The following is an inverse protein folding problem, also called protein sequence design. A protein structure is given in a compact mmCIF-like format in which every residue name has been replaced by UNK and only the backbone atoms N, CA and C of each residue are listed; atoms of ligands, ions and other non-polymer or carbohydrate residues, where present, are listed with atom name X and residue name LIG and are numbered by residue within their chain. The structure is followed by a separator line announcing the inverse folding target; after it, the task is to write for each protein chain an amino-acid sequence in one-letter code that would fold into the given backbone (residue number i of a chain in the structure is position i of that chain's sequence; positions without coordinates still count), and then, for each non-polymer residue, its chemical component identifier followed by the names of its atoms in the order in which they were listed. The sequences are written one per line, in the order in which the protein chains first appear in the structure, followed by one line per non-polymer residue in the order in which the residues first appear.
data_IF_242714644935
#
_entry.id   IF_242714644935
#
_cell.length_a   1.000
_cell.length_b   1.000
_cell.length_c   1.000
_cell.angle_alpha   90.00
_cell.angle_beta   90.00
_cell.angle_gamma   90.00
#
_symmetry.space_group_name_H-M   'P 1'
#
loop_
_entity.id
_entity.type
_entity.pdbx_description
1 polymer ?
#
# COMPACT_ATOMS: atom_id res chain seq x y z
N UNK A 1 10.28 -22.75 -7.26
CA UNK A 1 10.16 -21.84 -8.82
C UNK A 1 10.41 -20.75 -8.24
N UNK A 2 11.55 -19.79 -8.76
CA UNK A 2 11.65 -18.77 -8.87
C UNK A 2 11.40 -17.97 -9.85
N UNK A 3 10.17 -17.26 -9.67
CA UNK A 3 9.35 -16.33 -10.15
C UNK A 3 10.08 -15.83 -11.55
N UNK A 4 9.94 -15.75 -12.89
CA UNK A 4 10.20 -14.67 -13.74
C UNK A 4 10.24 -13.08 -13.08
N UNK A 5 11.67 -12.81 -12.81
CA UNK A 5 11.88 -11.03 -12.46
C UNK A 5 11.98 -10.56 -13.96
N UNK A 6 10.80 -10.52 -14.76
CA UNK A 6 11.45 -9.69 -16.06
C UNK A 6 10.60 -8.22 -15.96
N UNK A 7 11.10 -7.41 -16.87
CA UNK A 7 10.97 -6.24 -16.74
C UNK A 7 9.53 -6.11 -16.92
N UNK A 8 8.77 -6.99 -17.94
CA UNK A 8 7.27 -7.01 -17.64
C UNK A 8 6.57 -6.90 -16.10
N UNK A 9 7.04 -7.99 -15.15
CA UNK A 9 6.34 -7.76 -14.29
C UNK A 9 6.56 -6.33 -13.40
N UNK A 10 7.90 -5.80 -13.41
CA UNK A 10 8.10 -4.36 -13.06
C UNK A 10 7.21 -3.48 -13.67
N UNK A 11 7.21 -3.53 -15.00
CA UNK A 11 6.36 -2.53 -16.00
C UNK A 11 4.59 -2.76 -15.43
N UNK A 12 4.55 -3.67 -15.24
CA UNK A 12 3.15 -4.13 -14.86
C UNK A 12 2.52 -3.36 -12.90
N UNK A 13 3.70 -3.60 -12.86
CA UNK A 13 3.82 -2.93 -11.05
C UNK A 13 3.97 -1.66 -11.10
N UNK A 14 4.74 -0.74 -11.75
CA UNK A 14 5.08 0.33 -11.66
C UNK A 14 3.46 1.17 -12.32
N UNK A 15 2.85 0.25 -13.69
CA UNK A 15 1.94 0.49 -13.88
C UNK A 15 0.37 1.10 -12.80
N UNK A 16 0.55 0.05 -12.57
CA UNK A 16 -0.66 -0.19 -11.60
C UNK A 16 -0.16 0.52 -10.31
N UNK A 17 0.85 1.08 -9.76
CA UNK A 17 1.33 1.79 -8.96
C UNK A 17 0.67 3.22 -9.21
N UNK A 18 1.26 3.63 -10.38
CA UNK A 18 1.14 5.29 -10.87
C UNK A 18 -0.67 5.12 -11.03
N UNK A 19 -1.43 4.47 -11.61
CA UNK A 19 -2.46 4.70 -11.73
C UNK A 19 -3.47 4.22 -10.11
N UNK A 20 -3.03 3.96 -9.09
CA UNK A 20 -3.76 3.80 -7.99
C UNK A 20 -3.26 5.03 -7.51
N UNK A 21 -1.88 4.96 -7.49
CA UNK A 21 -1.55 6.68 -6.75
C UNK A 21 -2.29 7.83 -7.43
N UNK A 22 -2.60 7.89 -8.96
CA UNK A 22 -3.16 8.74 -9.44
C UNK A 22 -4.92 8.80 -9.20
N UNK A 23 -4.90 7.96 -9.02
CA UNK A 23 -6.69 7.58 -8.70
C UNK A 23 -6.95 8.12 -6.96
N UNK A 24 -6.03 7.89 -6.59
CA UNK A 24 -5.98 8.15 -4.69
C UNK A 24 -5.60 9.76 -4.99
N UNK A 25 -4.71 10.27 -5.63
CA UNK A 25 -4.73 11.70 -5.39
C UNK A 25 -6.28 12.89 -6.02
N UNK A 26 -6.86 11.98 -7.21
CA UNK A 26 -7.75 12.79 -7.75
C UNK A 26 -8.92 12.66 -6.53
N UNK A 27 -9.24 11.56 -5.81
CA UNK A 27 -10.31 10.64 -4.80
C UNK A 27 -9.84 11.72 -3.51
N UNK A 28 -8.78 12.06 -2.84
CA UNK A 28 -8.81 12.95 -1.70
C UNK A 28 -8.52 14.74 -2.45
N UNK A 29 -8.75 14.95 -3.32
CA UNK A 29 -8.86 16.24 -4.10
C UNK A 29 -10.45 15.81 -4.30
N UNK A 30 -11.32 15.07 -4.29
CA UNK A 30 -12.46 15.47 -5.12
C UNK A 30 -13.57 14.99 -3.79
N UNK A 31 -13.53 13.58 -3.10
CA UNK A 31 -14.39 12.85 -2.49
C UNK A 31 -14.40 13.05 -0.79
N UNK A 32 -12.95 13.17 -0.57
CA UNK A 32 -12.17 13.32 0.53
C UNK A 32 -11.47 14.25 1.16
N UNK A 33 -11.88 15.52 0.29
CA UNK A 33 -11.03 16.85 0.49
C UNK A 33 -11.27 17.25 2.35
N UNK A 34 -12.53 16.91 2.59
CA UNK A 34 -12.61 17.26 4.10
C UNK A 34 -12.72 16.50 4.95
N UNK A 35 -11.83 15.14 4.75
CA UNK A 35 -11.41 14.00 5.65
C UNK A 35 -10.05 13.90 5.69
N UNK A 36 -9.43 14.82 4.45
CA UNK A 36 -7.50 14.53 4.77
C UNK A 36 -7.13 14.99 5.62
N UNK A 37 -6.50 14.05 6.14
CA UNK A 37 -5.80 14.72 7.54
C UNK A 37 -4.82 15.51 8.00
N UNK A 38 -5.25 16.29 8.57
CA UNK A 38 -4.45 17.72 8.85
C UNK A 38 -2.72 17.07 8.40
N UNK A 39 -2.26 16.79 9.03
CA UNK A 39 -0.84 15.94 8.98
C UNK A 39 -0.23 16.19 7.57
N UNK A 40 -1.27 15.43 6.50
CA UNK A 40 -0.99 15.42 5.87
C UNK A 40 -1.32 16.68 4.96
N UNK A 41 -2.24 17.52 5.21
CA UNK A 41 -1.84 18.51 4.68
C UNK A 41 -0.74 19.52 4.60
N UNK A 42 -0.43 19.76 6.08
CA UNK A 42 0.64 20.19 5.93
C UNK A 42 1.98 20.01 5.75
N UNK A 43 2.43 18.52 5.63
CA UNK A 43 3.51 17.92 4.98
C UNK A 43 3.31 18.14 3.04
N UNK A 44 2.27 17.93 2.47
CA UNK A 44 2.20 18.91 1.27
C UNK A 44 2.60 20.62 1.05
N UNK A 45 2.26 21.36 2.34
CA UNK A 45 2.36 22.70 2.19
C UNK A 45 3.75 22.96 2.47
N UNK A 46 4.73 21.82 3.41
CA UNK A 46 5.77 22.87 3.50
C UNK A 46 6.80 21.86 3.03
N UNK A 47 6.74 21.12 2.14
CA UNK A 47 7.76 19.74 1.87
C UNK A 47 7.66 19.85 -0.16
N UNK A 48 8.42 19.96 -1.10
CA UNK A 48 8.25 19.73 -1.79
C UNK A 48 7.77 18.26 -2.60
N UNK A 49 7.27 18.08 -3.74
CA UNK A 49 7.02 16.63 -4.03
C UNK A 49 8.12 15.90 -4.30
N UNK A 50 9.39 16.17 -4.94
CA UNK A 50 10.40 15.37 -4.40
C UNK A 50 10.75 15.12 -3.26
N UNK A 51 10.87 15.53 -2.40
CA UNK A 51 10.93 15.76 -1.10
C UNK A 51 10.16 14.60 -0.34
N UNK A 52 8.82 14.63 -0.69
CA UNK A 52 7.99 13.96 -0.19
C UNK A 52 8.21 12.13 -1.10
N UNK A 53 8.06 12.28 -2.50
CA UNK A 53 8.85 11.23 -3.09
C UNK A 53 9.51 10.00 -2.06
N UNK A 54 10.46 11.05 -2.03
CA UNK A 54 12.02 10.38 -1.32
C UNK A 54 11.85 9.99 -0.05
N UNK A 55 10.77 10.54 0.92
CA UNK A 55 10.57 10.17 2.19
C UNK A 55 9.09 8.73 2.21
N UNK A 56 8.76 8.71 1.24
CA UNK A 56 7.34 7.76 1.44
C UNK A 56 8.56 6.79 0.50
N UNK A 57 9.28 6.82 -0.42
CA UNK A 57 10.11 5.69 -1.15
C UNK A 57 10.60 4.77 -0.14
N UNK A 58 11.27 5.14 0.58
CA UNK A 58 11.99 5.30 2.19
C UNK A 58 11.15 4.25 2.83
N UNK A 59 9.91 5.18 3.27
CA UNK A 59 8.69 4.32 3.83
C UNK A 59 8.17 3.00 3.32
N UNK A 60 7.47 3.06 2.01
CA UNK A 60 7.43 1.85 1.47
C UNK A 60 8.37 0.92 1.57
N UNK A 61 9.78 0.91 1.13
CA UNK A 61 10.74 -0.11 1.27
C UNK A 61 10.05 -0.69 3.09
N UNK A 62 10.56 0.39 3.88
CA UNK A 62 10.40 -0.39 5.46
C UNK A 62 8.57 -1.15 5.38
N UNK A 63 7.57 -0.72 4.72
CA UNK A 63 6.67 -1.19 5.02
C UNK A 63 6.76 -2.50 4.02
N UNK A 64 7.27 -2.53 2.99
CA UNK A 64 7.28 -3.77 2.28
C UNK A 64 8.60 -5.30 2.59
N UNK A 65 9.12 -4.51 3.51
CA UNK A 65 9.81 -5.54 4.01
C UNK A 65 9.21 -5.83 5.17
N UNK A 66 8.80 -5.05 6.31
CA UNK A 66 7.75 -5.63 7.45
C UNK A 66 6.52 -6.68 7.06
N UNK A 67 5.81 -5.74 5.71
CA UNK A 67 4.42 -6.57 5.44
C UNK A 67 4.14 -7.66 4.92
N UNK A 68 5.55 -7.59 3.51
CA UNK A 68 5.06 -8.52 2.56
C UNK A 68 6.54 -9.59 2.16
N UNK A 69 7.87 -9.39 3.41
CA UNK A 69 8.52 -10.78 3.69
C UNK A 69 8.54 -11.08 4.99
N UNK A 70 7.78 -10.21 6.10
CA UNK A 70 7.29 -11.12 7.44
C UNK A 70 6.38 -11.25 7.25
N UNK A 71 5.38 -10.11 7.58
CA UNK A 71 3.76 -10.43 7.70
C UNK A 71 3.59 -11.67 6.94
N UNK A 72 3.22 -11.36 5.57
CA UNK A 72 2.95 -12.28 4.39
C UNK A 72 2.96 -13.51 4.82
N UNK A 73 4.31 -13.63 4.41
CA UNK A 73 5.43 -14.87 4.78
C UNK A 73 4.86 -15.37 5.83
N UNK A 74 4.93 -15.18 6.88
CA UNK A 74 4.25 -15.88 8.18
C UNK A 74 3.05 -16.16 8.60
N UNK A 75 2.15 -15.05 8.05
CA UNK A 75 1.19 -15.76 7.87
C UNK A 75 0.18 -16.90 7.21
N UNK A 76 0.64 -16.66 5.99
CA UNK A 76 0.91 -18.00 4.74
C UNK A 76 1.29 -19.34 4.97
N UNK A 77 2.53 -19.14 6.13
CA UNK A 77 2.94 -19.93 7.05
C UNK A 77 2.29 -20.74 7.66
N UNK A 78 1.67 -19.92 8.53
CA UNK A 78 0.56 -20.01 9.97
C UNK A 78 -0.41 -20.77 9.11
N UNK A 79 -1.25 -20.50 7.97
CA UNK A 79 -2.01 -21.16 7.71
C UNK A 79 -2.16 -21.92 7.16
N UNK A 80 -0.50 -22.40 6.17
CA UNK A 80 -0.47 -23.70 5.81
C UNK A 80 0.07 -25.06 6.67
N UNK A 81 0.68 -24.65 7.85
CA UNK A 81 0.89 -25.34 9.11
C UNK A 81 -0.16 -26.01 9.83
N UNK A 82 -1.13 -24.86 10.00
CA UNK A 82 -2.14 -25.09 11.02
C UNK A 82 -3.58 -25.77 10.34
N UNK A 83 -3.75 -25.99 8.71
CA UNK A 83 -4.64 -26.32 8.11
C UNK A 83 -4.56 -27.36 7.02
N UNK A 84 -2.95 -27.26 6.91
CA UNK A 84 -2.42 -28.09 5.56
C UNK A 84 -2.93 -27.65 4.41
N UNK A 85 -3.86 -26.75 4.39
CA UNK A 85 -4.49 -26.55 3.26
C UNK A 85 -2.92 -25.67 1.89
N UNK A 86 -2.71 -26.19 0.68
CA UNK A 86 -2.17 -25.15 -0.05
C UNK A 86 -2.47 -24.49 -0.57
N UNK A 87 -2.46 -23.54 -1.87
CA UNK A 87 -2.98 -22.85 -2.98
C UNK A 87 -3.07 -21.79 -3.03
N UNK A 88 -3.62 -20.99 -3.75
CA UNK A 88 -4.08 -19.93 -4.04
C UNK A 88 -4.64 -19.16 -2.81
N UNK A 89 -5.81 -20.14 -2.49
CA UNK A 89 -7.02 -19.39 -1.52
C UNK A 89 -6.25 -19.12 0.02
N UNK A 90 -4.88 -19.54 -0.01
CA UNK A 90 -4.15 -19.83 1.69
C UNK A 90 -3.59 -18.07 1.29
N UNK A 91 -3.09 -17.94 -0.13
CA UNK A 91 -2.13 -16.78 -0.04
C UNK A 91 -3.23 -15.29 -0.15
N UNK A 92 -4.44 -15.44 -1.24
CA UNK A 92 -5.22 -14.28 -0.64
C UNK A 92 -5.61 -14.33 0.90
N UNK A 93 -5.62 -15.25 1.90
CA UNK A 93 -6.45 -15.00 3.30
C UNK A 93 -5.34 -14.29 3.69
N UNK A 94 -3.70 -14.90 3.42
CA UNK A 94 -2.45 -13.87 3.70
C UNK A 94 -2.83 -12.79 3.74
N UNK A 95 -2.90 -12.31 2.19
CA UNK A 95 -3.05 -10.74 1.41
C UNK A 95 -3.75 -10.04 2.28
N UNK A 96 -5.43 -10.65 2.65
CA UNK A 96 -5.95 -9.43 3.01
C UNK A 96 -5.97 -9.71 4.64
N UNK A 97 -5.51 -10.86 5.65
CA UNK A 97 -4.76 -10.52 6.81
C UNK A 97 -4.20 -9.24 6.93
N UNK A 98 -3.04 -9.58 6.09
CA UNK A 98 -1.52 -8.63 6.09
C UNK A 98 -2.63 -7.00 5.84
N UNK A 99 -3.56 -6.89 4.66
CA UNK A 99 -3.55 -5.78 4.37
C UNK A 99 -4.88 -4.72 5.52
N UNK A 100 -6.39 -5.83 6.19
CA UNK A 100 -6.80 -5.55 6.86
C UNK A 100 -6.19 -5.42 8.73
N UNK A 101 -5.21 -6.38 8.94
CA UNK A 101 -5.39 -6.95 10.09
C UNK A 101 -3.67 -6.08 10.97
N UNK A 102 -2.48 -6.82 9.80
CA UNK A 102 -1.49 -6.78 10.29
C UNK A 102 -0.96 -5.40 10.03
N UNK A 103 -1.54 -4.27 9.19
CA UNK A 103 -0.93 -3.04 8.54
C UNK A 103 -1.47 -2.07 9.49
N UNK A 104 -3.17 -2.03 10.11
CA UNK A 104 -3.50 -1.75 11.05
C UNK A 104 -2.50 -1.63 12.44
N UNK A 105 -1.76 -2.89 12.97
CA UNK A 105 -1.60 -2.60 13.77
C UNK A 105 0.04 -2.74 13.86
N UNK A 106 0.71 -2.47 13.30
CA UNK A 106 1.88 -1.83 12.36
C UNK A 106 1.47 -0.54 12.70
N UNK A 107 0.86 0.52 12.11
CA UNK A 107 0.26 1.60 11.91
C UNK A 107 -0.59 2.27 12.87
N UNK A 108 -0.48 1.40 13.94
CA UNK A 108 -1.61 2.08 14.94
C UNK A 108 -1.61 3.82 15.11
N UNK A 109 -0.08 3.99 15.63
CA UNK A 109 0.16 5.80 15.88
C UNK A 109 -0.59 6.38 15.10
N UNK A 110 -0.60 6.58 13.52
CA UNK A 110 -1.17 6.65 12.53
C UNK A 110 -2.98 6.81 12.76
N UNK A 111 -3.59 5.57 12.66
CA UNK A 111 -4.77 5.48 13.24
C UNK A 111 -5.00 6.01 14.41
N UNK A 112 -4.56 5.89 14.99
CA UNK A 112 -5.24 6.58 16.80
C UNK A 112 -5.43 8.10 16.83
N UNK A 113 -5.10 8.46 15.67
CA UNK A 113 -5.29 10.48 14.80
C UNK A 113 -5.50 10.43 14.25
N UNK A 114 -6.74 9.81 13.62
CA UNK A 114 -7.50 9.93 13.23
C UNK A 114 -9.16 10.03 13.35
N UNK A 115 -9.95 11.60 13.02
CA UNK A 115 -11.04 11.83 12.97
C UNK A 115 -11.63 10.63 12.62
N UNK A 116 -12.45 9.81 13.33
CA UNK A 116 -12.98 8.85 13.21
C UNK A 116 -14.36 9.51 12.10
N UNK A 117 -14.79 9.00 11.16
CA UNK A 117 -16.18 9.10 10.44
C UNK A 117 -16.56 7.62 9.09
N UNK A 118 -17.86 7.88 8.60
CA UNK A 118 -18.54 6.77 7.67
C UNK A 118 -17.10 6.87 6.66
N UNK A 119 -17.06 8.37 6.18
CA UNK A 119 -16.41 8.89 4.94
C UNK A 119 -14.89 8.09 4.95
N UNK A 120 -14.49 8.37 6.73
CA UNK A 120 -12.84 8.58 7.31
C UNK A 120 -12.48 6.83 6.74
N UNK A 121 -13.18 6.00 6.81
CA UNK A 121 -13.20 4.65 6.87
C UNK A 121 -13.14 4.37 5.39
N UNK A 122 -14.27 4.72 4.91
CA UNK A 122 -14.04 4.53 3.59
C UNK A 122 -12.31 4.59 2.64
N UNK A 123 -12.24 6.34 3.34
CA UNK A 123 -10.63 6.63 2.80
C UNK A 123 -9.87 5.51 3.42
N UNK A 124 -9.41 5.33 4.57
CA UNK A 124 -8.48 4.44 4.54
C UNK A 124 -8.58 2.96 4.18
N UNK A 125 -10.21 2.36 4.11
CA UNK A 125 -10.34 1.32 3.15
C UNK A 125 -9.98 1.10 1.60
N UNK A 126 -9.81 2.34 1.24
CA UNK A 126 -9.33 2.41 0.08
C UNK A 126 -8.03 2.64 -0.44
N UNK A 127 -7.40 3.48 0.44
CA UNK A 127 -5.70 4.32 0.62
C UNK A 127 -5.25 3.19 0.89
N UNK A 128 -5.20 2.48 2.55
CA UNK A 128 -4.04 1.13 2.89
C UNK A 128 -4.94 0.01 2.70
N UNK A 129 -6.39 -0.16 2.30
CA UNK A 129 -6.91 -1.41 2.36
C UNK A 129 -6.64 -2.32 1.11
N UNK A 130 -7.23 -1.39 0.03
CA UNK A 130 -6.85 -2.01 -1.64
C UNK A 130 -5.68 -1.63 -1.94
N UNK A 131 -4.59 -0.49 -1.58
CA UNK A 131 -3.00 -0.52 -1.81
C UNK A 131 -2.81 -1.85 -1.05
N UNK A 132 -3.10 -1.97 0.04
CA UNK A 132 -2.06 -3.23 0.85
C UNK A 132 -2.34 -4.83 0.58
N UNK A 133 -3.96 -4.97 -0.32
CA UNK A 133 -4.28 -5.82 -0.81
C UNK A 133 -3.47 -6.01 -2.50
N UNK A 134 -3.41 -4.84 -3.01
CA UNK A 134 -2.73 -5.05 -4.22
C UNK A 134 -1.34 -4.79 -4.32
N UNK A 135 -0.15 -4.29 -3.50
CA UNK A 135 0.73 -5.03 -3.37
C UNK A 135 1.56 -6.36 -2.86
N UNK A 136 0.31 -6.69 -1.81
CA UNK A 136 0.59 -8.17 -1.61
C UNK A 136 0.05 -9.50 -2.89
N UNK A 137 -0.70 -8.73 -3.76
CA UNK A 137 -1.07 -9.62 -5.13
C UNK A 137 0.02 -9.54 -5.88
N UNK A 138 0.83 -8.47 -6.12
CA UNK A 138 2.14 -7.89 -6.97
C UNK A 138 3.32 -9.27 -6.67
N UNK A 139 3.33 -8.56 -4.99
CA UNK A 139 4.46 -9.87 -4.36
C UNK A 139 4.38 -10.98 -4.81
N UNK A 140 2.98 -11.09 -4.27
CA UNK A 140 2.90 -13.24 -4.53
C UNK A 140 2.82 -13.18 -6.09
N UNK A 141 2.21 -12.75 -6.91
CA UNK A 141 2.12 -12.83 -8.53
C UNK A 141 3.26 -13.00 -8.87
N UNK A 142 4.29 -11.36 -9.06
CA UNK A 142 5.46 -10.77 -9.82
C UNK A 142 6.75 -10.74 -8.65
N UNK A 143 6.43 -11.32 -7.74
CA UNK A 143 7.77 -10.95 -6.66
C UNK A 143 7.75 -9.85 -5.88
N UNK A 144 8.75 -10.24 -4.64
CA UNK A 144 8.77 -8.87 -3.75
C UNK A 144 9.25 -7.30 -4.58
N UNK A 145 9.91 -7.75 -5.28
CA UNK A 145 10.31 -6.03 -6.32
C UNK A 145 9.54 -5.81 -6.83
N UNK A 146 8.35 -6.23 -7.35
CA UNK A 146 7.60 -5.54 -8.20
C UNK A 146 6.21 -5.18 -7.37
N UNK A 147 6.20 -5.71 -5.84
CA UNK A 147 5.60 -5.19 -5.01
C UNK A 147 5.53 -3.95 -4.29
N UNK A 148 7.17 -3.57 -4.07
CA UNK A 148 8.19 -2.37 -4.08
C UNK A 148 7.56 -1.65 -5.28
N UNK A 149 8.48 -2.13 -6.47
CA UNK A 149 8.11 -0.97 -7.60
C UNK A 149 6.75 -0.39 -7.57
N UNK A 150 5.53 -1.40 -7.47
CA UNK A 150 4.49 -0.70 -7.88
C UNK A 150 3.67 0.46 -6.32
N UNK A 151 4.51 -0.13 -5.02
CA UNK A 151 4.27 0.83 -3.89
C UNK A 151 4.79 2.57 -3.73
N UNK A 152 6.22 2.45 -4.72
CA UNK A 152 7.11 3.42 -4.71
C UNK A 152 6.37 4.19 -6.00
N UNK A 153 6.06 3.40 -7.07
CA UNK A 153 5.27 4.27 -8.25
C UNK A 153 4.10 4.98 -7.71
N UNK A 154 3.09 4.07 -6.82
CA UNK A 154 1.87 4.89 -6.59
C UNK A 154 2.35 6.42 -6.01
N UNK A 155 3.03 6.59 -4.66
CA UNK A 155 4.02 8.10 -4.43
C UNK A 155 4.57 8.68 -5.63
N UNK A 156 5.54 8.01 -6.75
CA UNK A 156 5.61 8.94 -7.66
C UNK A 156 4.27 9.95 -8.89
N UNK A 157 2.94 9.03 -8.52
CA UNK A 157 1.96 9.81 -9.25
C UNK A 157 1.01 10.57 -8.06
N UNK A 158 1.25 10.41 -7.19
CA UNK A 158 0.40 10.67 -6.17
C UNK A 158 1.17 11.81 -5.39
N UNK A 159 1.82 12.11 -5.07
CA UNK A 159 2.99 13.50 -4.27
C UNK A 159 2.63 14.43 -5.33
N UNK A 160 3.05 14.37 -6.33
CA UNK A 160 3.01 15.72 -7.19
C UNK A 160 1.34 16.07 -7.29
N UNK A 161 0.73 15.18 -7.61
CA UNK A 161 -1.28 15.62 -8.13
C UNK A 161 -1.30 15.84 -6.60
N UNK A 162 -0.76 15.68 -5.32
CA UNK A 162 -1.31 16.62 -4.33
C UNK A 162 -1.19 18.17 -4.11
N UNK A 163 -0.28 18.58 -5.00
CA UNK A 163 0.18 19.62 -4.70
C UNK A 163 -0.26 20.65 -5.86
N UNK A 164 -1.68 20.12 -6.78
CA UNK A 164 -1.78 20.65 -8.04
C UNK A 164 -3.51 21.06 -7.63
N UNK A 165 -4.07 20.45 -6.37
CA UNK A 165 -5.38 20.72 -5.45
C UNK A 165 -5.34 21.94 -4.66
#
# INVERSE_FOLDING_TARGET
MLPRHGARSLALAAGAGLTFGAWMALADATLFSTIVPQVQRDMVAEAGPLARIAWFARGALIDELQLRLVALTGITWSVMALTGRRGPAVHWLAILLTAFVAYPLVARGYFTGLEWSALTVIRELSLHGAAGVLWGWLCWRHGWLAGLTGHIAAHASLQPLLSMG
#
